data_IF_162691369663
#
_entry.id   IF_162691369663
#
_cell.length_a   1.000
_cell.length_b   1.000
_cell.length_c   1.000
_cell.angle_alpha   90.00
_cell.angle_beta   90.00
_cell.angle_gamma   90.00
#
_symmetry.space_group_name_H-M   'P 1'
#
loop_
_entity.id
_entity.type
_entity.pdbx_description
1 polymer ?
#
# COMPACT_ATOMS: atom_id res chain seq x y z
N UNK A 1 -4.56 124.61 -60.15
CA UNK A 1 -5.24 124.34 -59.07
C UNK A 1 -5.63 122.69 -59.40
N UNK A 2 -4.63 121.83 -58.72
CA UNK A 2 -4.23 120.42 -58.86
C UNK A 2 -5.26 119.70 -57.62
N UNK A 3 -6.63 119.20 -58.65
CA UNK A 3 -6.68 118.48 -58.00
C UNK A 3 -6.34 116.81 -57.30
N UNK A 4 -5.69 116.42 -56.80
CA UNK A 4 -5.34 115.48 -56.64
C UNK A 4 -6.34 114.20 -56.54
N UNK A 5 -6.29 113.14 -57.60
CA UNK A 5 -7.60 112.36 -57.16
C UNK A 5 -7.06 111.46 -55.88
N UNK A 6 -7.39 111.54 -55.11
CA UNK A 6 -7.00 110.65 -53.92
C UNK A 6 -8.00 108.90 -54.33
N UNK A 7 -7.91 108.52 -55.24
CA UNK A 7 -8.78 107.26 -55.82
C UNK A 7 -8.05 106.35 -55.72
N UNK A 8 -6.71 106.30 -55.69
CA UNK A 8 -5.92 105.06 -55.21
C UNK A 8 -5.44 104.80 -54.18
N UNK A 9 -5.38 105.61 -53.04
CA UNK A 9 -5.07 105.25 -51.45
C UNK A 9 -6.63 104.49 -51.18
N UNK A 10 -7.76 104.95 -51.78
CA UNK A 10 -8.53 104.61 -51.11
C UNK A 10 -9.40 103.01 -51.61
N UNK A 11 -8.50 102.77 -52.82
CA UNK A 11 -8.29 101.60 -53.22
C UNK A 11 -7.45 100.59 -52.57
N UNK A 12 -6.40 100.96 -52.34
CA UNK A 12 -5.37 100.47 -51.51
C UNK A 12 -5.94 100.11 -50.49
N UNK A 13 -6.50 101.43 -49.18
CA UNK A 13 -6.87 101.02 -48.30
C UNK A 13 -7.49 99.95 -48.50
N UNK A 14 -9.21 100.13 -49.43
CA UNK A 14 -10.08 98.65 -49.47
C UNK A 14 -9.60 97.12 -49.40
N UNK A 15 -8.36 97.18 -49.95
CA UNK A 15 -7.60 96.17 -50.74
C UNK A 15 -7.41 95.29 -49.27
N UNK A 16 -5.85 96.19 -48.59
CA UNK A 16 -6.14 95.96 -47.63
C UNK A 16 -6.81 95.33 -46.39
N UNK A 17 -8.13 96.04 -46.39
CA UNK A 17 -8.95 95.74 -45.36
C UNK A 17 -10.17 94.18 -45.86
N UNK A 18 -10.08 94.12 -47.37
CA UNK A 18 -10.53 93.01 -47.57
C UNK A 18 -9.30 91.62 -47.45
N UNK A 19 -7.96 91.82 -47.43
CA UNK A 19 -7.05 90.98 -47.37
C UNK A 19 -7.25 90.47 -45.25
N UNK A 20 -7.21 91.86 -44.83
CA UNK A 20 -7.47 91.64 -43.35
C UNK A 20 -8.64 90.68 -43.14
N UNK A 21 -9.81 91.09 -43.67
CA UNK A 21 -10.94 90.34 -43.29
C UNK A 21 -10.61 88.87 -44.26
N UNK A 22 -10.03 88.54 -45.42
CA UNK A 22 -10.28 87.41 -45.51
C UNK A 22 -9.22 86.49 -44.62
N UNK A 23 -8.31 86.58 -44.41
CA UNK A 23 -7.26 86.37 -43.34
C UNK A 23 -8.03 86.20 -41.71
N UNK A 24 -8.65 87.07 -41.25
CA UNK A 24 -9.31 86.98 -40.27
C UNK A 24 -10.54 85.67 -40.33
N UNK A 25 -11.08 85.23 -41.32
CA UNK A 25 -12.32 84.86 -41.93
C UNK A 25 -11.58 83.24 -41.80
N UNK A 26 -10.09 83.71 -42.63
CA UNK A 26 -9.68 81.88 -42.71
C UNK A 26 -9.52 81.21 -41.22
N UNK A 27 -8.50 82.43 -40.48
CA UNK A 27 -8.55 81.79 -39.19
C UNK A 27 -9.72 81.67 -38.13
N UNK A 28 -10.74 82.51 -38.64
CA UNK A 28 -12.00 81.71 -38.02
C UNK A 28 -12.41 80.50 -38.00
N UNK A 29 -12.30 79.99 -39.57
CA UNK A 29 -13.24 78.61 -40.13
C UNK A 29 -11.76 77.84 -39.74
N UNK A 30 -10.51 78.01 -39.38
CA UNK A 30 -9.70 77.33 -38.81
C UNK A 30 -9.81 76.92 -37.15
N UNK A 31 -9.84 77.49 -36.75
CA UNK A 31 -9.99 77.33 -35.35
C UNK A 31 -11.44 76.20 -35.17
N UNK A 32 -13.00 76.87 -35.86
CA UNK A 32 -14.05 76.19 -35.80
C UNK A 32 -13.77 74.81 -36.09
N UNK A 33 -12.81 74.41 -37.44
CA UNK A 33 -12.79 73.71 -37.68
C UNK A 33 -11.95 72.06 -36.80
N UNK A 34 -11.13 72.85 -36.39
CA UNK A 34 -10.17 72.04 -35.08
C UNK A 34 -11.32 71.57 -33.95
N UNK A 35 -11.92 72.77 -33.30
CA UNK A 35 -12.74 72.34 -32.42
C UNK A 35 -14.12 71.52 -32.53
N UNK A 36 -14.49 71.57 -33.92
CA UNK A 36 -15.17 69.95 -34.30
C UNK A 36 -14.22 69.10 -34.38
N UNK A 37 -13.34 69.13 -34.88
CA UNK A 37 -12.45 67.56 -34.89
C UNK A 37 -12.29 67.06 -33.12
N UNK A 38 -11.51 68.02 -32.90
CA UNK A 38 -11.78 67.76 -30.99
C UNK A 38 -12.89 67.20 -30.24
N UNK A 39 -14.26 67.95 -30.60
CA UNK A 39 -15.15 67.32 -30.13
C UNK A 39 -15.41 65.81 -30.61
N UNK A 40 -15.52 65.33 -31.77
CA UNK A 40 -15.18 64.17 -32.47
C UNK A 40 -14.63 63.08 -32.30
N UNK A 41 -13.28 63.37 -31.60
CA UNK A 41 -12.24 62.54 -31.15
C UNK A 41 -12.70 62.47 -29.94
N UNK A 42 -12.91 63.20 -28.58
CA UNK A 42 -13.51 62.93 -27.62
C UNK A 42 -14.83 62.05 -27.55
N UNK A 43 -15.31 62.77 -28.10
CA UNK A 43 -16.61 61.53 -28.33
C UNK A 43 -16.69 60.16 -28.35
N UNK A 44 -15.79 59.83 -29.48
CA UNK A 44 -15.28 58.12 -30.03
C UNK A 44 -14.25 57.84 -28.65
N UNK A 45 -13.60 58.59 -28.12
CA UNK A 45 -12.67 58.13 -27.31
C UNK A 45 -13.74 57.89 -25.99
N UNK A 46 -14.86 58.87 -25.87
CA UNK A 46 -15.69 58.55 -24.43
C UNK A 46 -16.50 57.43 -24.49
N UNK A 47 -16.93 56.89 -25.89
CA UNK A 47 -17.50 55.52 -26.28
C UNK A 47 -16.62 54.40 -26.27
N UNK A 48 -15.34 54.43 -26.75
CA UNK A 48 -14.13 53.39 -26.70
C UNK A 48 -13.97 53.04 -25.05
N UNK A 49 -14.09 54.17 -24.32
CA UNK A 49 -14.13 53.93 -22.50
C UNK A 49 -14.58 52.78 -22.19
N UNK A 50 -16.45 53.64 -22.53
CA UNK A 50 -17.60 52.87 -22.10
C UNK A 50 -17.71 51.63 -22.56
N UNK A 51 -17.52 51.16 -24.09
CA UNK A 51 -17.58 49.95 -24.27
C UNK A 51 -16.11 49.20 -23.49
N UNK A 52 -15.36 49.79 -23.54
CA UNK A 52 -14.19 48.75 -23.31
C UNK A 52 -14.58 48.16 -21.40
N UNK A 53 -15.02 49.23 -20.76
CA UNK A 53 -15.92 49.43 -19.06
C UNK A 53 -17.09 47.93 -19.39
N UNK A 54 -17.59 48.50 -20.23
CA UNK A 54 -18.70 47.25 -20.21
C UNK A 54 -18.79 45.86 -20.33
N UNK A 55 -17.39 45.68 -21.47
CA UNK A 55 -16.77 44.16 -21.66
C UNK A 55 -16.02 43.48 -20.79
N UNK A 56 -15.18 44.83 -19.75
CA UNK A 56 -14.60 43.75 -18.62
C UNK A 56 -15.61 43.41 -17.58
N UNK A 57 -16.77 44.22 -17.23
CA UNK A 57 -17.96 44.02 -16.42
C UNK A 57 -18.31 42.68 -16.41
N UNK A 58 -18.78 42.63 -17.98
CA UNK A 58 -19.33 41.00 -18.49
C UNK A 58 -18.30 39.94 -18.48
N UNK A 59 -16.87 39.95 -18.70
CA UNK A 59 -15.71 39.12 -18.24
C UNK A 59 -15.71 38.35 -17.27
N UNK A 60 -15.91 39.82 -15.68
CA UNK A 60 -16.02 39.70 -14.59
C UNK A 60 -16.97 38.89 -14.09
N UNK A 61 -18.18 39.02 -14.42
CA UNK A 61 -19.78 38.91 -14.14
C UNK A 61 -19.11 37.29 -14.57
N UNK A 62 -18.99 36.99 -15.66
CA UNK A 62 -18.50 35.00 -16.00
C UNK A 62 -17.70 34.83 -15.35
N UNK A 63 -16.65 35.66 -14.71
CA UNK A 63 -15.63 34.90 -13.71
C UNK A 63 -15.95 34.44 -12.14
N UNK A 64 -17.04 35.64 -11.74
CA UNK A 64 -17.72 35.53 -10.81
C UNK A 64 -18.75 34.27 -10.70
N UNK A 65 -19.26 33.65 -11.76
CA UNK A 65 -20.22 32.53 -11.75
C UNK A 65 -19.37 31.79 -12.27
N UNK A 66 -17.96 31.18 -12.45
CA UNK A 66 -16.62 30.12 -12.62
C UNK A 66 -16.57 30.11 -11.01
N UNK A 67 -16.60 31.15 -10.48
CA UNK A 67 -15.81 31.26 -8.91
C UNK A 67 -16.56 30.61 -8.11
N UNK A 68 -17.74 30.93 -7.94
CA UNK A 68 -18.84 30.37 -7.61
C UNK A 68 -19.64 28.98 -7.73
N UNK A 69 -18.93 28.62 -9.03
CA UNK A 69 -19.70 27.09 -9.29
C UNK A 69 -18.44 26.25 -8.67
N UNK A 70 -16.93 26.90 -9.03
CA UNK A 70 -15.93 26.04 -8.36
C UNK A 70 -15.77 25.95 -7.43
N UNK A 71 -16.54 27.06 -6.19
CA UNK A 71 -16.19 27.03 -4.63
C UNK A 71 -17.74 26.18 -4.70
N UNK A 72 -18.52 25.63 -5.10
CA UNK A 72 -19.85 24.90 -4.65
C UNK A 72 -18.99 23.22 -5.10
N UNK A 73 -18.14 23.24 -5.91
CA UNK A 73 -17.68 22.00 -6.90
C UNK A 73 -17.25 21.16 -5.32
N UNK A 74 -15.95 22.49 -4.89
CA UNK A 74 -15.11 22.22 -3.65
C UNK A 74 -15.89 21.78 -2.18
N UNK A 75 -17.08 22.68 -2.26
CA UNK A 75 -17.26 21.80 -1.22
C UNK A 75 -17.93 20.75 -0.73
N UNK A 76 -18.73 19.99 -2.37
CA UNK A 76 -19.58 18.57 -2.35
C UNK A 76 -17.85 17.60 -2.17
N UNK A 77 -16.62 18.43 -2.77
CA UNK A 77 -15.31 17.22 -3.11
C UNK A 77 -15.22 17.42 -1.58
N UNK A 78 -14.68 18.05 -0.98
CA UNK A 78 -14.60 17.98 0.70
C UNK A 78 -15.24 17.09 1.61
N UNK A 79 -16.38 17.29 1.28
CA UNK A 79 -17.88 16.60 1.66
C UNK A 79 -17.67 14.81 1.26
N UNK A 80 -17.35 14.56 0.45
CA UNK A 80 -17.17 13.31 -0.46
C UNK A 80 -15.58 12.81 0.30
N UNK A 81 -14.75 13.26 0.23
CA UNK A 81 -13.34 13.42 1.04
C UNK A 81 -13.43 12.58 2.25
N UNK A 82 -14.47 13.36 2.91
CA UNK A 82 -14.67 13.14 4.76
C UNK A 82 -15.54 11.77 4.77
N UNK A 83 -16.27 11.39 3.94
CA UNK A 83 -17.02 10.16 3.84
C UNK A 83 -16.08 9.39 3.61
N UNK A 84 -15.35 9.47 2.85
CA UNK A 84 -14.65 8.30 1.86
C UNK A 84 -13.15 7.94 2.78
N UNK A 85 -13.28 9.16 3.65
CA UNK A 85 -11.88 8.93 5.05
C UNK A 85 -12.19 7.96 5.99
N UNK A 86 -13.75 8.30 6.62
CA UNK A 86 -14.28 7.40 7.17
C UNK A 86 -14.32 5.92 7.05
N UNK A 87 -14.76 5.68 5.92
CA UNK A 87 -14.93 4.33 5.06
C UNK A 87 -14.10 3.57 5.21
N UNK A 88 -12.44 4.38 4.78
CA UNK A 88 -11.45 3.78 5.20
C UNK A 88 -10.93 3.04 6.73
N UNK A 89 -11.27 4.34 7.46
CA UNK A 89 -10.56 3.80 8.76
C UNK A 89 -11.26 2.80 9.40
N UNK A 90 -12.76 2.72 8.92
CA UNK A 90 -14.05 1.44 9.60
C UNK A 90 -12.93 0.07 8.87
N UNK A 91 -12.37 0.26 6.86
CA UNK A 91 -11.98 -1.04 6.67
C UNK A 91 -10.52 -1.26 7.35
N UNK A 92 -9.66 -0.37 7.32
CA UNK A 92 -8.43 -0.56 8.33
C UNK A 92 -8.66 -1.17 9.88
N UNK A 93 -9.68 -0.39 10.51
CA UNK A 93 -9.40 -1.61 11.69
C UNK A 93 -9.76 -2.59 11.70
N UNK A 94 -11.00 -3.01 10.21
CA UNK A 94 -11.27 -4.53 9.81
C UNK A 94 -10.65 -5.17 9.63
N UNK A 95 -9.21 -4.80 8.77
CA UNK A 95 -7.90 -5.44 8.62
C UNK A 95 -7.15 -5.81 10.13
N UNK A 96 -6.83 -4.49 10.79
CA UNK A 96 -6.16 -5.09 12.21
C UNK A 96 -6.82 -5.71 13.05
N UNK A 97 -7.79 -5.96 13.08
CA UNK A 97 -8.49 -7.16 13.96
C UNK A 97 -8.25 -8.51 13.81
N UNK A 98 -8.53 -8.71 12.04
CA UNK A 98 -8.14 -9.95 11.77
C UNK A 98 -6.59 -10.25 11.46
N UNK A 99 -5.92 -9.85 11.39
CA UNK A 99 -4.48 -9.55 11.40
C UNK A 99 -4.22 -9.86 12.62
N UNK A 100 -4.60 -9.27 13.96
CA UNK A 100 -4.24 -9.67 15.27
C UNK A 100 -5.08 -11.22 16.02
N UNK A 101 -6.11 -11.56 14.68
CA UNK A 101 -6.92 -12.92 15.26
C UNK A 101 -5.86 -14.03 14.46
N UNK A 102 -5.36 -13.56 13.26
CA UNK A 102 -4.34 -14.82 12.00
C UNK A 102 -3.26 -14.79 12.90
N UNK A 103 -2.61 -14.00 13.89
CA UNK A 103 -1.40 -14.24 14.84
C UNK A 103 -1.61 -14.61 15.79
N UNK A 104 -2.83 -15.04 16.97
CA UNK A 104 -3.23 -15.70 17.95
C UNK A 104 -3.12 -17.46 17.02
N UNK A 105 -4.17 -17.45 15.73
CA UNK A 105 -4.31 -18.69 15.11
C UNK A 105 -2.85 -19.48 15.22
N UNK A 106 -1.78 -18.53 14.71
CA UNK A 106 -0.36 -19.03 14.56
C UNK A 106 0.37 -19.44 15.70
N UNK A 107 0.23 -19.03 16.91
CA UNK A 107 0.64 -19.03 18.05
C UNK A 107 -0.03 -20.79 18.44
N UNK A 108 -1.31 -20.57 18.62
CA UNK A 108 -1.99 -21.70 18.90
C UNK A 108 -1.45 -22.66 17.95
N UNK A 109 -1.38 -22.93 16.61
CA UNK A 109 -0.80 -24.25 16.11
C UNK A 109 0.63 -24.45 16.29
N UNK A 110 1.40 -23.41 16.46
CA UNK A 110 2.95 -23.80 16.70
C UNK A 110 2.44 -24.41 18.45
N UNK A 111 2.10 -23.79 19.17
CA UNK A 111 2.06 -25.08 20.37
C UNK A 111 1.48 -26.21 20.36
N UNK A 112 0.26 -26.26 19.25
CA UNK A 112 -0.33 -27.85 19.39
C UNK A 112 0.76 -28.53 18.39
N UNK A 113 1.50 -27.98 17.23
CA UNK A 113 2.97 -28.90 16.97
C UNK A 113 3.93 -29.36 17.96
N UNK A 114 3.91 -28.41 18.90
CA UNK A 114 5.50 -28.64 19.98
C UNK A 114 4.59 -29.64 20.73
N UNK A 115 3.32 -29.87 21.53
CA UNK A 115 2.59 -30.40 22.55
C UNK A 115 2.80 -32.09 21.78
N UNK A 116 2.23 -31.61 20.12
CA UNK A 116 2.41 -32.92 19.65
C UNK A 116 3.26 -33.92 19.18
N UNK A 117 4.46 -32.60 18.84
CA UNK A 117 6.04 -33.40 19.02
C UNK A 117 6.67 -33.89 20.45
N UNK A 118 6.26 -33.23 21.48
CA UNK A 118 6.09 -33.86 22.99
C UNK A 118 5.64 -35.26 22.79
N UNK A 119 4.28 -35.85 22.85
CA UNK A 119 3.63 -36.87 22.64
C UNK A 119 3.93 -38.14 21.71
N UNK A 120 4.88 -37.50 20.72
CA UNK A 120 5.32 -38.44 19.63
C UNK A 120 6.78 -39.03 19.74
N UNK A 121 7.81 -38.88 20.63
CA UNK A 121 8.53 -39.31 21.69
C UNK A 121 8.41 -40.61 21.86
N UNK A 122 8.30 -41.44 20.90
CA UNK A 122 7.67 -42.52 20.94
C UNK A 122 8.43 -43.30 22.18
N UNK A 123 7.88 -43.89 23.05
CA UNK A 123 8.39 -44.67 24.77
C UNK A 123 9.17 -45.48 24.35
N UNK A 124 10.01 -45.19 24.78
CA UNK A 124 11.18 -46.49 24.67
C UNK A 124 11.32 -47.44 26.18
N UNK A 125 10.85 -48.63 25.91
CA UNK A 125 10.62 -49.40 27.09
C UNK A 125 11.86 -50.19 27.32
N UNK A 126 12.30 -50.06 28.29
CA UNK A 126 13.53 -51.49 28.67
C UNK A 126 13.10 -52.26 29.40
N UNK A 127 13.36 -53.80 28.90
CA UNK A 127 13.15 -54.88 29.26
C UNK A 127 13.93 -55.44 30.19
N UNK A 128 14.13 -56.22 31.07
CA UNK A 128 15.32 -56.32 31.92
C UNK A 128 14.98 -57.54 32.66
N UNK A 129 15.91 -58.46 32.44
CA UNK A 129 16.11 -59.85 32.60
C UNK A 129 17.37 -60.42 33.79
N UNK A 130 16.62 -60.55 34.47
CA UNK A 130 17.69 -61.15 35.88
C UNK A 130 17.15 -62.69 36.17
N UNK A 131 18.47 -63.39 37.08
CA UNK A 131 18.13 -64.76 36.98
C UNK A 131 18.27 -65.75 35.92
N UNK A 132 19.54 -65.06 35.22
CA UNK A 132 19.73 -65.77 33.89
C UNK A 132 20.79 -66.44 33.97
N UNK A 133 21.89 -65.95 34.52
CA UNK A 133 22.82 -66.31 34.97
C UNK A 133 22.94 -67.36 36.25
N UNK A 134 23.00 -68.38 36.62
CA UNK A 134 22.87 -69.27 37.84
C UNK A 134 24.59 -68.99 38.94
N UNK A 135 25.17 -68.45 38.22
CA UNK A 135 27.03 -67.99 39.03
C UNK A 135 26.48 -66.50 39.62
N UNK A 136 25.94 -65.66 38.97
CA UNK A 136 25.73 -64.22 39.40
C UNK A 136 23.78 -64.05 38.92
N UNK A 137 23.10 -64.27 39.83
CA UNK A 137 22.05 -64.02 39.77
C UNK A 137 21.43 -62.26 39.87
N UNK A 138 22.51 -61.56 39.84
CA UNK A 138 21.92 -60.38 39.86
C UNK A 138 22.51 -59.68 38.53
N UNK A 139 23.09 -60.53 37.69
CA UNK A 139 23.56 -60.07 36.65
C UNK A 139 22.26 -59.55 35.57
N UNK A 140 22.30 -58.36 35.24
CA UNK A 140 21.17 -57.72 34.34
C UNK A 140 21.38 -57.83 32.86
N UNK A 141 20.51 -58.87 32.46
CA UNK A 141 20.52 -58.36 30.91
C UNK A 141 19.25 -57.71 30.05
N UNK A 142 19.26 -56.61 29.35
CA UNK A 142 18.14 -56.09 28.82
C UNK A 142 18.20 -55.70 27.79
N UNK A 143 17.61 -54.77 27.15
CA UNK A 143 17.50 -54.60 25.66
C UNK A 143 16.10 -53.28 25.22
N UNK A 144 16.48 -52.59 24.74
CA UNK A 144 15.48 -51.23 24.49
C UNK A 144 14.74 -51.89 23.47
N UNK A 145 13.19 -51.61 23.52
CA UNK A 145 12.41 -51.53 22.52
C UNK A 145 11.84 -50.24 22.38
N UNK A 146 11.81 -49.62 21.22
CA UNK A 146 10.77 -48.73 20.32
C UNK A 146 9.59 -49.27 19.71
N UNK A 147 8.64 -48.43 19.83
CA UNK A 147 7.60 -48.74 18.20
C UNK A 147 7.56 -47.56 17.52
N UNK A 148 7.50 -47.40 16.37
CA UNK A 148 7.28 -46.31 15.34
C UNK A 148 6.21 -45.92 15.30
N UNK A 149 6.03 -44.89 14.28
CA UNK A 149 4.76 -44.02 14.44
C UNK A 149 4.17 -44.83 13.10
N UNK A 150 4.56 -45.90 12.50
CA UNK A 150 3.84 -46.80 11.62
C UNK A 150 3.32 -48.21 12.54
N UNK A 151 3.71 -48.29 13.72
CA UNK A 151 3.68 -49.35 14.89
C UNK A 151 4.44 -50.54 14.75
N UNK A 152 5.57 -50.60 14.24
CA UNK A 152 6.63 -51.20 13.78
C UNK A 152 7.84 -51.22 15.39
N UNK A 153 7.71 -52.63 15.56
CA UNK A 153 8.79 -52.54 16.75
C UNK A 153 10.07 -52.94 16.14
N UNK A 154 10.94 -51.77 16.98
CA UNK A 154 12.44 -51.66 16.61
C UNK A 154 13.26 -51.67 17.99
N UNK A 155 14.28 -52.81 17.95
CA UNK A 155 15.10 -52.88 18.93
C UNK A 155 16.17 -52.06 18.67
N UNK A 156 16.54 -50.91 19.88
CA UNK A 156 17.50 -49.91 19.77
C UNK A 156 18.83 -50.63 20.21
N UNK A 157 18.43 -51.16 21.34
CA UNK A 157 20.22 -51.66 22.01
C UNK A 157 19.82 -53.15 22.77
N UNK A 158 20.65 -53.93 22.86
CA UNK A 158 21.06 -55.12 23.40
C UNK A 158 21.96 -55.35 24.59
N UNK A 159 21.74 -55.35 25.62
CA UNK A 159 23.46 -55.75 26.47
C UNK A 159 22.97 -57.19 27.41
N UNK A 160 24.13 -58.27 27.24
CA UNK A 160 24.98 -58.35 26.27
C UNK A 160 24.22 -58.37 25.08
N UNK A 161 25.06 -58.16 23.64
CA UNK A 161 24.44 -57.95 22.80
C UNK A 161 24.01 -59.65 22.13
N UNK A 162 22.95 -59.64 21.24
CA UNK A 162 22.90 -61.24 20.72
C UNK A 162 22.65 -61.49 19.25
N UNK A 163 23.31 -62.73 18.81
CA UNK A 163 23.95 -62.49 17.68
C UNK A 163 22.53 -63.07 16.93
N UNK A 164 21.81 -63.20 17.24
CA UNK A 164 20.05 -63.52 17.00
C UNK A 164 19.12 -62.50 16.46
N UNK A 165 19.64 -61.34 17.20
CA UNK A 165 18.56 -60.70 17.85
C UNK A 165 18.26 -59.81 16.44
N UNK A 166 18.59 -59.49 15.62
CA UNK A 166 18.20 -58.88 14.23
C UNK A 166 16.92 -60.08 13.54
N UNK A 167 17.33 -61.30 13.51
CA UNK A 167 16.22 -62.62 13.50
C UNK A 167 14.83 -62.22 14.12
N UNK A 168 15.38 -62.18 15.34
CA UNK A 168 14.03 -62.11 16.53
C UNK A 168 13.20 -60.88 16.18
N UNK A 169 13.90 -59.86 16.19
CA UNK A 169 13.23 -58.38 15.58
C UNK A 169 12.46 -58.46 14.50
N UNK A 170 12.88 -58.79 13.41
CA UNK A 170 12.05 -59.72 12.07
C UNK A 170 11.07 -60.44 12.59
N UNK A 171 11.17 -61.42 12.88
CA UNK A 171 10.03 -62.62 12.94
C UNK A 171 8.94 -61.81 14.10
N UNK A 172 9.48 -60.58 15.09
CA UNK A 172 8.50 -60.03 15.82
C UNK A 172 7.55 -58.74 14.98
N UNK A 173 8.10 -58.16 14.37
CA UNK A 173 7.67 -57.60 13.19
C UNK A 173 6.52 -58.27 12.64
N UNK A 174 6.89 -59.50 11.80
CA UNK A 174 6.25 -60.11 10.71
C UNK A 174 5.34 -60.85 11.82
N UNK A 175 5.38 -61.74 13.15
CA UNK A 175 4.28 -62.28 13.81
C UNK A 175 3.40 -61.49 14.95
N UNK A 176 3.75 -60.24 15.30
CA UNK A 176 3.51 -59.52 16.49
C UNK A 176 2.81 -60.40 17.32
N UNK A 177 4.26 -61.15 17.72
CA UNK A 177 3.42 -62.41 18.93
C UNK A 177 5.03 -61.88 19.79
N UNK A 178 4.42 -60.69 20.86
CA UNK A 178 5.52 -60.53 21.31
C UNK A 178 5.85 -61.28 22.85
N UNK A 179 4.88 -62.07 23.17
CA UNK A 179 5.59 -63.01 24.41
C UNK A 179 6.41 -64.26 23.62
N UNK A 180 6.31 -64.56 22.74
CA UNK A 180 7.08 -65.65 22.00
C UNK A 180 8.06 -65.11 21.95
N UNK A 181 8.35 -63.61 21.26
CA UNK A 181 9.55 -62.94 21.01
C UNK A 181 10.48 -62.74 22.52
N UNK A 182 10.05 -62.56 23.89
CA UNK A 182 10.21 -62.72 25.38
C UNK A 182 10.75 -64.08 25.30
N UNK A 183 10.22 -64.93 25.33
CA UNK A 183 10.62 -66.38 25.60
C UNK A 183 12.03 -66.70 24.83
N UNK A 184 11.72 -66.31 23.39
CA UNK A 184 13.47 -66.39 22.63
C UNK A 184 13.98 -65.99 23.21
N UNK A 185 14.59 -64.42 23.53
CA UNK A 185 15.28 -63.50 23.91
C UNK A 185 16.14 -63.98 25.19
N UNK A 186 15.02 -64.32 26.29
CA UNK A 186 15.24 -65.02 27.21
C UNK A 186 15.97 -66.30 26.93
N UNK A 187 15.80 -67.32 26.20
CA UNK A 187 16.84 -68.32 25.89
C UNK A 187 17.90 -67.98 25.37
N UNK A 188 18.05 -67.01 24.21
CA UNK A 188 19.29 -66.85 24.23
C UNK A 188 20.23 -66.03 25.19
N UNK A 189 19.67 -65.10 25.96
CA UNK A 189 20.40 -65.00 27.48
C UNK A 189 20.86 -65.75 28.12
N UNK A 190 19.98 -67.21 27.88
CA UNK A 190 20.49 -68.12 28.93
C UNK A 190 21.91 -68.90 28.38
N UNK A 191 21.85 -69.04 26.86
CA UNK A 191 22.73 -69.64 26.17
C UNK A 191 24.06 -69.27 25.98
N UNK A 192 24.31 -67.63 26.31
CA UNK A 192 25.26 -67.33 26.14
C UNK A 192 25.84 -67.67 27.85
N UNK A 193 25.09 -68.32 28.55
CA UNK A 193 26.31 -68.77 30.26
C UNK A 193 26.04 -70.18 30.22
N UNK A 194 25.39 -70.86 29.33
CA UNK A 194 25.16 -72.03 29.35
C UNK A 194 26.44 -72.91 28.07
N UNK A 195 26.72 -72.11 27.10
CA UNK A 195 28.42 -72.79 26.38
C UNK A 195 27.28 -73.33 25.28
N UNK A 196 26.27 -73.46 24.88
CA UNK A 196 25.48 -74.09 24.18
C UNK A 196 25.56 -73.28 22.60
N UNK A 197 26.27 -73.94 21.54
CA UNK A 197 25.71 -72.92 20.47
C UNK A 197 25.25 -74.45 19.68
N UNK A 198 24.38 -74.15 19.02
CA UNK A 198 23.42 -74.60 18.72
C UNK A 198 23.11 -74.37 17.25
N UNK A 199 24.09 -74.82 16.90
CA UNK A 199 23.79 -75.10 14.71
C UNK A 199 22.57 -75.58 14.24
#
# INVERSE_FOLDING_TARGET
MASVREYNVVEQFNSKLEEIRAKMLDQAMGEVLNDTELCQEHRQYKKSVLDTCFKKCKEDETMFDMIQKNKQELKENSSLLREKSAEHVEIVSGIEDKEHHKALLFQRIEKLKKDQAKNRECEKLQFVFRNINAKDPDMVHAFLLQLDAEGIYHIISCDPPLEKMTQLESRLQETNNFSAFLANVRREFVALHTGAKMT
#
